data_IF_878383292459
#
_entry.id   IF_878383292459
#
_cell.length_a   1.000
_cell.length_b   1.000
_cell.length_c   1.000
_cell.angle_alpha   90.00
_cell.angle_beta   90.00
_cell.angle_gamma   90.00
#
_symmetry.space_group_name_H-M   'P 1'
#
loop_
_entity.id
_entity.type
_entity.pdbx_description
1 polymer ?
#
# COMPACT_ATOMS: atom_id res chain seq x y z
N UNK A 1 -23.50 -21.82 16.53
CA UNK A 1 -23.12 -21.27 15.57
C UNK A 1 -23.60 -19.91 15.30
N UNK A 2 -24.13 -18.86 16.02
CA UNK A 2 -24.02 -17.69 16.70
C UNK A 2 -23.12 -16.93 17.55
N UNK A 3 -22.27 -17.30 18.02
CA UNK A 3 -20.63 -16.66 18.63
C UNK A 3 -19.72 -16.88 17.72
N UNK A 4 -19.38 -16.90 16.46
CA UNK A 4 -18.86 -16.95 15.71
C UNK A 4 -18.57 -15.85 15.27
N UNK A 5 -19.62 -14.99 14.44
CA UNK A 5 -19.62 -13.84 14.20
C UNK A 5 -19.89 -12.52 15.10
N UNK A 6 -19.81 -12.74 16.32
CA UNK A 6 -19.01 -11.60 16.98
C UNK A 6 -17.86 -11.53 17.28
N UNK A 7 -16.99 -12.66 17.41
CA UNK A 7 -16.04 -12.82 17.49
C UNK A 7 -14.93 -12.22 16.18
N UNK A 8 -15.64 -12.35 15.28
CA UNK A 8 -14.77 -11.97 14.00
C UNK A 8 -14.61 -10.45 13.77
N UNK A 9 -15.96 -9.58 14.27
CA UNK A 9 -16.24 -8.55 14.20
C UNK A 9 -15.06 -7.87 15.23
N UNK A 10 -14.82 -8.77 16.68
CA UNK A 10 -13.41 -7.92 17.27
C UNK A 10 -12.75 -8.27 16.83
N UNK A 11 -12.09 -9.10 16.24
CA UNK A 11 -10.97 -9.40 15.60
C UNK A 11 -10.29 -8.57 14.71
N UNK A 12 -11.39 -7.96 13.78
CA UNK A 12 -11.17 -7.12 12.56
C UNK A 12 -11.17 -5.86 13.03
N UNK A 13 -12.29 -5.50 14.08
CA UNK A 13 -11.92 -3.82 15.00
C UNK A 13 -10.35 -4.10 15.86
N UNK A 14 -9.82 -4.46 16.23
CA UNK A 14 -8.78 -4.29 16.49
C UNK A 14 -7.37 -4.57 15.46
N UNK A 15 -7.65 -5.45 14.47
CA UNK A 15 -6.37 -4.97 13.32
C UNK A 15 -6.67 -3.42 12.90
N UNK A 16 -7.86 -2.53 12.78
CA UNK A 16 -8.03 -1.45 11.72
C UNK A 16 -7.37 -0.79 13.34
N UNK A 17 -7.44 -1.16 14.72
CA UNK A 17 -6.70 0.00 16.11
C UNK A 17 -5.39 -0.30 16.13
N UNK A 18 -4.65 -1.43 15.75
CA UNK A 18 -3.52 -1.68 15.39
C UNK A 18 -2.85 -0.81 14.24
N UNK A 19 -3.53 -0.74 13.06
CA UNK A 19 -3.12 -0.29 12.15
C UNK A 19 -2.90 1.16 12.16
N UNK A 20 -3.82 1.90 12.87
CA UNK A 20 -4.29 3.25 13.24
C UNK A 20 -2.72 3.29 14.12
N UNK A 21 -2.20 2.71 15.12
CA UNK A 21 -1.49 2.96 16.07
C UNK A 21 0.07 2.33 15.71
N UNK A 22 -0.13 2.16 14.89
CA UNK A 22 1.74 1.40 13.75
C UNK A 22 1.82 2.93 13.15
N UNK A 23 0.71 3.26 12.72
CA UNK A 23 0.67 4.46 11.45
C UNK A 23 1.31 5.53 12.23
N UNK A 24 0.97 5.85 13.18
CA UNK A 24 1.17 7.06 13.94
C UNK A 24 2.47 7.28 14.67
N UNK A 25 3.50 6.13 14.68
CA UNK A 25 4.51 5.36 15.24
C UNK A 25 5.29 5.63 14.31
N UNK A 26 7.15 5.96 14.83
CA UNK A 26 8.18 5.86 13.87
C UNK A 26 8.31 4.46 14.09
N UNK A 27 8.68 4.02 12.94
CA UNK A 27 9.02 2.69 12.71
C UNK A 27 9.93 2.92 11.60
N UNK A 28 11.27 1.63 12.18
CA UNK A 28 12.48 1.53 11.04
C UNK A 28 11.76 0.03 10.00
N UNK A 29 10.93 -0.43 10.65
CA UNK A 29 10.37 -1.84 9.76
C UNK A 29 9.58 -1.20 8.61
N UNK A 30 9.84 -0.43 7.64
CA UNK A 30 8.99 -0.16 6.62
C UNK A 30 8.36 -1.09 5.59
N UNK A 31 9.25 -2.01 5.06
CA UNK A 31 8.61 -3.04 4.69
C UNK A 31 6.83 -3.78 5.26
N UNK A 32 7.38 -3.94 7.01
CA UNK A 32 6.17 -4.92 7.79
C UNK A 32 5.38 -3.44 7.61
N UNK A 33 5.38 -2.48 7.65
CA UNK A 33 4.16 -1.57 7.19
C UNK A 33 3.40 -1.87 5.80
N UNK A 34 4.31 -2.05 4.75
CA UNK A 34 3.53 -1.96 3.74
C UNK A 34 2.45 -3.14 3.66
N UNK A 35 3.28 -4.25 3.50
CA UNK A 35 2.24 -5.72 3.96
C UNK A 35 1.34 -5.06 5.00
N UNK A 36 1.66 -4.91 6.35
CA UNK A 36 0.32 -4.77 7.40
C UNK A 36 -0.84 -3.86 6.53
N UNK A 37 -0.32 -2.48 6.60
CA UNK A 37 -1.57 -1.72 5.66
C UNK A 37 -1.87 -2.27 4.44
N UNK A 38 -1.27 -3.47 3.72
CA UNK A 38 -2.04 -3.73 2.26
C UNK A 38 -2.82 -4.86 2.88
N UNK A 39 -3.08 -5.81 3.79
CA UNK A 39 -3.84 -6.57 4.46
C UNK A 39 -5.09 -5.92 5.06
N UNK A 40 -4.81 -5.22 6.20
CA UNK A 40 -5.77 -4.08 6.23
C UNK A 40 -6.72 -3.31 5.05
N UNK A 41 -6.09 -2.77 4.25
CA UNK A 41 -6.63 -2.45 3.04
C UNK A 41 -7.68 -3.65 2.75
N UNK A 42 -6.76 -4.82 2.28
CA UNK A 42 -7.69 -6.12 1.98
C UNK A 42 -8.84 -6.37 2.62
N UNK A 43 -8.75 -6.41 3.82
CA UNK A 43 -9.69 -6.96 4.98
C UNK A 43 -10.94 -5.65 4.89
N UNK A 44 -10.66 -4.04 4.83
CA UNK A 44 -11.34 -3.15 4.61
C UNK A 44 -12.03 -3.40 2.89
N UNK A 45 -11.75 -4.10 2.20
CA UNK A 45 -12.10 -4.14 0.80
C UNK A 45 -13.36 -5.46 1.11
N UNK A 46 -13.05 -6.60 2.04
CA UNK A 46 -14.13 -7.02 1.84
C UNK A 46 -15.21 -6.96 2.76
N UNK A 47 -15.07 -5.54 3.44
CA UNK A 47 -15.98 -5.19 3.97
C UNK A 47 -16.81 -3.87 3.03
N UNK A 48 -16.27 -3.71 1.65
CA UNK A 48 -16.45 -3.16 1.15
C UNK A 48 -16.71 -1.00 1.40
N UNK A 49 -15.34 -1.11 2.37
CA UNK A 49 -15.32 0.66 2.81
C UNK A 49 -14.17 1.16 1.91
N UNK A 50 -14.34 1.53 1.02
CA UNK A 50 -13.25 1.85 -0.17
C UNK A 50 -12.70 2.82 0.24
N UNK A 51 -13.32 3.97 1.20
CA UNK A 51 -12.56 5.47 1.61
C UNK A 51 -11.21 5.06 2.63
N UNK A 52 -11.69 3.78 3.16
CA UNK A 52 -10.76 3.72 4.39
C UNK A 52 -9.95 2.41 3.59
N UNK A 53 -10.05 1.55 2.79
CA UNK A 53 -9.30 0.93 1.95
C UNK A 53 -8.17 2.49 1.18
N UNK A 54 -8.80 3.01 0.74
CA UNK A 54 -7.63 4.06 0.02
C UNK A 54 -6.56 4.88 0.84
N UNK A 55 -6.99 5.01 2.09
CA UNK A 55 -6.44 5.67 3.14
C UNK A 55 -5.41 4.65 3.43
N UNK A 56 -5.50 3.13 3.66
CA UNK A 56 -4.64 2.17 4.27
C UNK A 56 -3.53 2.08 3.06
N UNK A 57 -3.95 1.93 2.08
CA UNK A 57 -3.19 1.40 0.72
C UNK A 57 -2.07 2.81 0.73
N UNK A 58 -2.81 4.47 0.82
CA UNK A 58 -1.94 5.16 0.80
C UNK A 58 -0.99 5.45 1.60
N UNK A 59 -1.37 5.06 3.07
CA UNK A 59 -0.11 4.70 3.82
C UNK A 59 0.75 3.68 3.80
N UNK A 60 0.62 2.73 3.16
CA UNK A 60 1.40 1.46 2.25
C UNK A 60 2.07 1.96 1.28
N UNK A 61 1.87 3.03 0.13
CA UNK A 61 2.74 3.38 -0.58
C UNK A 61 3.60 4.53 -0.05
N UNK A 62 3.31 5.18 0.74
CA UNK A 62 3.95 6.12 1.60
C UNK A 62 5.31 5.43 2.36
N UNK A 63 4.77 4.39 3.19
CA UNK A 63 5.93 3.36 3.75
C UNK A 63 6.85 2.77 2.59
N UNK A 64 6.52 2.19 1.17
CA UNK A 64 7.14 1.48 0.53
C UNK A 64 8.21 2.36 -0.41
N UNK A 65 7.84 3.72 -0.41
CA UNK A 65 8.86 4.83 -0.32
C UNK A 65 10.39 4.68 0.30
N UNK A 66 10.47 4.21 1.37
CA UNK A 66 11.16 3.85 2.45
C UNK A 66 11.75 2.82 2.59
N UNK A 67 11.58 2.07 1.78
CA UNK A 67 12.06 0.57 1.03
C UNK A 67 12.99 1.01 0.48
N UNK A 68 14.51 0.17 0.45
CA UNK A 68 15.16 0.26 -0.41
C UNK A 68 15.30 -0.57 -1.43
N UNK A 69 15.14 -0.34 -2.61
CA UNK A 69 14.85 -1.13 -4.00
C UNK A 69 13.93 -1.86 -4.03
N UNK A 70 12.49 -1.67 -3.60
CA UNK A 70 11.18 -2.10 -3.44
C UNK A 70 10.83 -2.93 -4.63
N UNK A 71 10.88 -2.63 -5.57
CA UNK A 71 10.40 -3.39 -7.04
C UNK A 71 11.29 -4.56 -7.49
N UNK A 72 12.57 -4.09 -6.90
CA UNK A 72 13.95 -5.52 -7.22
C UNK A 72 13.50 -6.94 -6.27
N UNK A 73 13.56 -6.16 -5.45
CA UNK A 73 13.48 -7.12 -4.41
C UNK A 73 12.11 -7.46 -3.55
N UNK A 74 11.36 -6.69 -3.85
CA UNK A 74 9.68 -6.81 -3.60
C UNK A 74 8.75 -6.35 -4.43
N UNK A 75 8.46 -7.22 -5.51
CA UNK A 75 8.28 -7.06 -6.64
C UNK A 75 6.43 -7.32 -6.88
N UNK A 76 6.51 -8.59 -6.23
CA UNK A 76 4.86 -8.60 -6.16
C UNK A 76 4.11 -7.98 -5.46
N UNK A 77 4.84 -7.74 -4.14
CA UNK A 77 4.22 -6.59 -3.10
C UNK A 77 3.96 -5.12 -4.25
N UNK A 78 4.71 -4.92 -4.55
CA UNK A 78 4.75 -3.52 -5.37
C UNK A 78 3.66 -3.95 -6.25
N UNK A 79 3.52 -4.59 -7.18
CA UNK A 79 2.39 -5.09 -8.38
C UNK A 79 1.14 -4.69 -7.78
N UNK A 80 0.98 -5.87 -6.56
CA UNK A 80 -0.47 -6.37 -5.37
C UNK A 80 -1.15 -4.55 -4.93
N UNK A 81 0.20 -3.93 -4.22
CA UNK A 81 -0.42 -2.55 -3.80
C UNK A 81 -0.74 -1.72 -5.04
N UNK A 82 0.37 -1.55 -6.09
CA UNK A 82 -0.44 -0.52 -7.05
C UNK A 82 -1.28 -1.27 -7.50
N UNK A 83 -1.75 -2.18 -7.87
CA UNK A 83 -2.83 -2.82 -8.60
C UNK A 83 -4.31 -2.21 -7.59
N UNK A 84 -3.98 -3.11 -6.33
CA UNK A 84 -4.92 -2.74 -5.38
C UNK A 84 -5.72 -1.03 -5.29
N UNK A 85 -4.38 -0.46 -5.33
CA UNK A 85 -4.62 1.20 -5.12
C UNK A 85 -5.45 1.72 -6.88
N UNK A 86 -5.09 1.61 -7.32
CA UNK A 86 -5.71 2.09 -8.18
C UNK A 86 -6.55 1.62 -8.83
N UNK A 87 -7.26 0.36 -8.56
CA UNK A 87 -8.87 -0.05 -8.42
C UNK A 87 -9.61 0.83 -7.92
N UNK A 88 -9.48 0.59 -6.46
CA UNK A 88 -10.30 1.46 -5.30
C UNK A 88 -10.27 3.33 -5.85
N UNK A 89 -8.87 3.36 -6.58
CA UNK A 89 -9.53 4.94 -5.88
C UNK A 89 -9.98 4.94 -7.79
N UNK A 90 -9.96 3.96 -9.07
CA UNK A 90 -10.94 4.22 -9.78
C UNK A 90 -12.58 4.20 -9.64
N UNK A 91 -12.74 3.28 -8.62
CA UNK A 91 -13.96 2.41 -8.10
C UNK A 91 -14.38 4.11 -7.40
N UNK A 92 -13.96 4.78 -6.20
CA UNK A 92 -13.99 5.65 -5.46
C UNK A 92 -14.42 6.53 -6.76
N UNK A 93 -14.32 7.38 -8.14
CA UNK A 93 -14.13 8.13 -9.02
C UNK A 93 -13.21 9.24 -8.94
N UNK A 94 -11.90 8.58 -8.51
CA UNK A 94 -10.69 9.49 -8.14
C UNK A 94 -9.88 9.52 -10.03
N UNK A 95 -10.45 9.35 -11.03
CA UNK A 95 -9.55 9.03 -12.15
C UNK A 95 -8.18 8.98 -12.20
N UNK A 96 -8.35 10.60 -12.42
CA UNK A 96 -6.91 11.37 -12.37
C UNK A 96 -5.92 10.44 -11.12
N UNK A 97 -5.95 10.06 -9.82
CA UNK A 97 -5.40 9.34 -9.04
C UNK A 97 -4.93 8.39 -9.53
N UNK A 98 -6.16 7.31 -9.88
CA UNK A 98 -6.04 5.83 -10.27
C UNK A 98 -4.96 6.06 -11.65
N UNK A 99 -5.41 6.59 -12.66
CA UNK A 99 -4.91 6.71 -13.93
C UNK A 99 -3.02 6.92 -13.61
N UNK A 100 -2.51 7.69 -12.47
CA UNK A 100 -1.22 8.11 -12.18
C UNK A 100 -0.77 6.97 -11.77
N UNK A 101 -1.29 5.85 -11.13
CA UNK A 101 -0.70 4.79 -10.84
C UNK A 101 -0.65 3.73 -11.93
N UNK A 102 -1.40 3.37 -12.45
CA UNK A 102 -1.23 2.46 -13.86
C UNK A 102 -0.27 2.85 -14.35
N UNK A 103 0.05 4.06 -14.86
CA UNK A 103 0.31 4.87 -16.11
C UNK A 103 1.09 6.19 -15.18
N UNK A 104 2.18 5.80 -15.06
CA UNK A 104 2.93 6.72 -14.49
C UNK A 104 3.78 7.40 -15.44
N UNK A 105 3.25 8.75 -15.50
CA UNK A 105 3.60 9.66 -16.48
C UNK A 105 4.99 9.75 -17.32
N UNK A 106 5.60 9.44 -18.18
CA UNK A 106 6.71 9.31 -18.58
C UNK A 106 8.08 9.81 -18.06
N UNK A 107 8.14 11.27 -17.32
CA UNK A 107 8.84 11.80 -16.54
C UNK A 107 9.24 11.03 -15.07
N UNK A 108 7.88 10.03 -14.61
CA UNK A 108 8.04 9.54 -13.33
C UNK A 108 9.01 8.25 -13.80
N UNK A 109 8.79 7.85 -14.81
CA UNK A 109 9.25 6.52 -15.38
C UNK A 109 10.77 6.35 -15.29
N UNK A 110 10.86 7.93 -16.26
CA UNK A 110 12.71 8.05 -16.32
C UNK A 110 12.87 8.42 -15.23
N UNK A 111 12.33 9.10 -14.21
CA UNK A 111 13.18 9.71 -12.99
C UNK A 111 13.22 8.42 -11.79
N UNK A 112 12.18 7.97 -12.14
CA UNK A 112 11.98 6.44 -11.51
C UNK A 112 13.17 5.13 -12.46
N UNK A 113 13.41 5.25 -13.31
CA UNK A 113 14.26 4.36 -13.98
C UNK A 113 15.76 4.66 -13.98
N UNK A 114 15.99 5.84 -13.73
CA UNK A 114 17.27 6.92 -13.04
C UNK A 114 18.05 6.43 -11.89
N UNK A 115 16.96 6.27 -11.22
CA UNK A 115 17.44 6.10 -9.73
C UNK A 115 17.79 4.28 -9.47
N UNK A 116 17.68 3.61 -10.49
CA UNK A 116 18.40 2.44 -10.51
C UNK A 116 19.66 2.06 -11.54
N UNK A 117 19.90 2.75 -12.16
CA UNK A 117 21.53 3.03 -13.03
C UNK A 117 22.30 3.16 -11.66
N UNK A 118 22.86 2.01 -12.11
CA UNK A 118 24.18 2.26 -10.97
C UNK A 118 25.45 3.19 -11.62
N UNK A 119 25.67 4.13 -10.40
CA UNK A 119 26.31 4.91 -10.86
C UNK A 119 27.81 4.84 -11.01
N UNK A 120 28.29 4.50 -12.61
CA UNK A 120 29.84 3.87 -12.63
C UNK A 120 30.74 4.52 -12.86
N UNK A 121 31.23 4.42 -11.31
CA UNK A 121 32.26 4.70 -10.94
C UNK A 121 32.42 3.66 -9.93
N UNK A 122 33.26 2.95 -10.56
CA UNK A 122 34.55 2.11 -9.92
C UNK A 122 35.45 2.42 -10.98
N UNK A 123 36.80 2.37 -10.70
CA UNK A 123 37.82 3.41 -10.40
C UNK A 123 38.34 3.66 -12.11
#
# INVERSE_FOLDING_TARGET
QHDDQHFIRDVDSLLFIAANHLNSMPTKDHLFLVTFNLEVGQKALQMAALSSVATYLQKASAALQRVRNPWEDHYDLCLELFRCRSEVELSLGNFETGYSIVMPSSRRRERWMRSFQPTSSWP
#
